data_IF_708199595845
#
_entry.id   IF_708199595845
#
_cell.length_a   1.000
_cell.length_b   1.000
_cell.length_c   1.000
_cell.angle_alpha   90.00
_cell.angle_beta   90.00
_cell.angle_gamma   90.00
#
_symmetry.space_group_name_H-M   'P 1'
#
loop_
_entity.id
_entity.type
_entity.pdbx_description
1 polymer ?
#
# COMPACT_ATOMS: atom_id res chain seq x y z
N UNK A 1 -31.67 -20.12 -21.88
CA UNK A 1 -31.46 -18.93 -20.87
C UNK A 1 -30.38 -19.00 -21.50
N UNK A 2 -29.98 -17.86 -22.00
CA UNK A 2 -28.85 -17.39 -22.79
C UNK A 2 -28.56 -16.80 -21.45
N UNK A 3 -27.33 -17.19 -20.77
CA UNK A 3 -26.72 -16.29 -19.87
C UNK A 3 -25.94 -14.82 -20.01
N UNK A 4 -26.25 -14.02 -20.08
CA UNK A 4 -25.87 -13.01 -20.29
C UNK A 4 -24.71 -12.50 -19.59
N UNK A 5 -23.17 -12.28 -20.41
CA UNK A 5 -22.21 -12.49 -20.23
C UNK A 5 -21.87 -11.22 -19.02
N UNK A 6 -21.61 -11.68 -17.64
CA UNK A 6 -21.88 -10.15 -17.12
C UNK A 6 -21.04 -9.09 -17.80
N UNK A 7 -21.02 -7.52 -17.22
CA UNK A 7 -20.40 -6.00 -17.64
C UNK A 7 -19.31 -6.68 -17.03
N UNK A 8 -18.20 -5.86 -17.97
CA UNK A 8 -16.62 -6.19 -17.22
C UNK A 8 -17.17 -4.67 -15.71
N UNK A 9 -17.70 -4.15 -15.46
CA UNK A 9 -17.82 -3.19 -14.17
C UNK A 9 -18.59 -4.64 -12.99
N UNK A 10 -19.54 -5.25 -13.61
CA UNK A 10 -19.84 -6.08 -13.01
C UNK A 10 -19.17 -7.23 -12.60
N UNK A 11 -17.89 -7.43 -13.14
CA UNK A 11 -16.80 -8.53 -12.97
C UNK A 11 -15.79 -7.96 -12.03
N UNK A 12 -15.27 -6.71 -12.38
CA UNK A 12 -14.89 -6.22 -11.75
C UNK A 12 -14.89 -5.89 -10.04
N UNK A 13 -16.06 -5.54 -9.94
CA UNK A 13 -16.90 -5.66 -8.36
C UNK A 13 -17.36 -7.17 -7.55
N UNK A 14 -17.57 -8.01 -8.78
CA UNK A 14 -16.92 -9.43 -7.91
C UNK A 14 -15.85 -10.26 -7.84
N UNK A 15 -15.46 -9.69 -8.48
CA UNK A 15 -13.60 -9.84 -8.60
C UNK A 15 -13.23 -9.81 -6.89
N UNK A 16 -12.82 -11.20 -6.42
CA UNK A 16 -12.06 -11.37 -4.78
C UNK A 16 -10.51 -10.07 -5.46
N UNK A 17 -10.15 -9.50 -4.57
CA UNK A 17 -8.72 -8.53 -4.33
C UNK A 17 -7.96 -9.00 -3.52
N UNK A 18 -6.91 -8.78 -3.40
CA UNK A 18 -5.94 -8.49 -2.27
C UNK A 18 -5.28 -7.45 -2.92
N UNK A 19 -5.06 -6.37 -1.69
CA UNK A 19 -4.62 -5.04 -1.49
C UNK A 19 -2.81 -5.40 -0.83
N UNK A 20 -2.16 -5.09 -1.81
CA UNK A 20 -0.35 -5.39 -1.24
C UNK A 20 0.46 -4.12 -0.91
N UNK A 21 -0.22 -2.96 -1.43
CA UNK A 21 0.08 -1.29 -1.42
C UNK A 21 -0.41 -0.39 -0.93
N UNK A 22 -0.83 -0.48 0.19
CA UNK A 22 -1.51 0.51 1.03
C UNK A 22 -1.27 1.26 2.15
N UNK A 23 -1.08 2.50 2.66
CA UNK A 23 -0.47 3.43 3.34
C UNK A 23 -2.06 3.22 4.63
N UNK A 24 -1.43 3.49 5.81
CA UNK A 24 -2.37 2.95 6.93
C UNK A 24 -3.66 4.64 7.16
N UNK A 25 -2.42 5.65 6.95
CA UNK A 25 -2.89 7.28 7.09
C UNK A 25 -3.08 7.45 5.95
N UNK A 26 -2.54 7.20 4.54
CA UNK A 26 -3.55 7.47 3.24
C UNK A 26 -4.64 6.87 3.16
N UNK A 27 -4.90 5.82 3.78
CA UNK A 27 -6.06 4.99 3.03
C UNK A 27 -7.46 5.87 5.03
N UNK A 28 -7.39 6.75 5.00
CA UNK A 28 -8.13 7.38 6.23
C UNK A 28 -9.45 7.78 5.35
N UNK A 29 -10.67 7.25 5.19
CA UNK A 29 -11.40 7.66 4.13
C UNK A 29 -12.59 8.90 5.18
N UNK A 30 -12.69 9.26 4.41
CA UNK A 30 -13.73 10.83 4.71
C UNK A 30 -14.80 10.38 6.17
N UNK A 31 -15.53 9.39 5.92
CA UNK A 31 -15.81 8.62 7.07
C UNK A 31 -15.34 8.39 8.30
N UNK A 32 -14.03 7.89 8.32
CA UNK A 32 -12.63 7.77 9.03
C UNK A 32 -12.35 8.56 9.84
N UNK A 33 -12.13 9.63 8.87
CA UNK A 33 -11.46 10.95 9.47
C UNK A 33 -12.72 11.72 10.12
N UNK A 34 -13.92 11.71 9.59
CA UNK A 34 -14.78 12.46 10.51
C UNK A 34 -15.47 11.56 12.04
N UNK A 35 -14.88 10.08 12.10
CA UNK A 35 -15.05 9.64 13.59
C UNK A 35 -13.66 10.07 14.15
N UNK A 36 -12.37 10.28 14.08
CA UNK A 36 -11.38 10.88 14.47
C UNK A 36 -11.44 12.54 14.63
N UNK A 37 -11.89 12.92 13.71
CA UNK A 37 -11.82 14.30 14.02
C UNK A 37 -12.79 14.87 15.29
N UNK A 38 -14.07 14.19 15.15
CA UNK A 38 -14.95 14.21 16.63
C UNK A 38 -14.36 13.70 17.66
N UNK A 39 -13.49 12.56 17.68
CA UNK A 39 -12.74 12.79 18.80
C UNK A 39 -11.89 13.19 19.02
N UNK A 40 -11.07 14.38 18.27
CA UNK A 40 -10.14 15.32 18.60
C UNK A 40 -11.08 16.47 18.10
N UNK A 41 -11.48 17.02 19.18
CA UNK A 41 -12.38 18.46 18.40
C UNK A 41 -10.85 19.19 18.42
N UNK A 42 -11.29 20.74 17.42
CA UNK A 42 -10.47 21.64 17.51
C UNK A 42 -9.67 21.12 16.47
N UNK A 43 -9.00 19.50 16.26
CA UNK A 43 -8.00 19.87 14.54
C UNK A 43 -8.53 20.68 13.63
N UNK A 44 -7.36 20.26 13.13
CA UNK A 44 -7.01 21.05 11.57
C UNK A 44 -8.29 20.48 10.14
N UNK A 45 -9.43 19.91 10.99
CA UNK A 45 -10.13 19.42 10.01
C UNK A 45 -11.15 19.57 9.72
N UNK A 46 -12.16 19.63 9.12
CA UNK A 46 -13.50 19.91 9.22
C UNK A 46 -14.48 18.86 9.49
N UNK A 47 -15.35 19.04 10.50
CA UNK A 47 -16.29 18.12 10.99
C UNK A 47 -17.48 18.20 10.28
N UNK A 48 -17.93 18.81 8.81
CA UNK A 48 -19.01 18.19 7.99
C UNK A 48 -18.52 17.72 6.92
N UNK A 49 -19.46 16.96 6.82
CA UNK A 49 -18.82 16.10 5.86
C UNK A 49 -18.65 16.30 4.06
N UNK A 50 -19.20 17.83 3.90
CA UNK A 50 -19.22 17.98 2.59
C UNK A 50 -17.91 19.01 2.63
N UNK A 51 -17.96 19.73 3.73
CA UNK A 51 -16.66 20.24 3.86
C UNK A 51 -15.17 19.22 3.85
N UNK A 52 -15.19 18.09 4.44
CA UNK A 52 -14.16 17.21 4.63
C UNK A 52 -13.96 16.59 3.27
N UNK A 53 -15.28 16.57 2.55
CA UNK A 53 -15.27 15.76 0.92
C UNK A 53 -14.09 16.95 0.14
N UNK A 54 -14.77 18.43 0.18
CA UNK A 54 -13.69 19.45 -0.65
C UNK A 54 -12.53 19.28 0.19
N UNK A 55 -12.34 18.96 1.29
CA UNK A 55 -10.78 19.15 1.73
C UNK A 55 -9.44 17.84 1.21
N UNK A 56 -9.94 17.08 0.44
CA UNK A 56 -9.19 16.20 -0.02
C UNK A 56 -9.28 16.09 -1.23
N UNK A 57 -9.86 17.74 -2.26
CA UNK A 57 -9.81 17.89 -3.36
C UNK A 57 -7.99 18.84 -3.18
N UNK A 58 -7.02 18.40 -3.68
CA UNK A 58 -5.91 18.16 -4.06
C UNK A 58 -5.84 19.79 -5.03
N UNK A 59 -5.11 20.85 -5.12
CA UNK A 59 -4.96 21.62 -6.06
C UNK A 59 -3.81 21.33 -6.42
N UNK A 60 -2.10 20.75 -5.68
CA UNK A 60 -1.09 20.31 -6.10
C UNK A 60 -0.33 19.55 -4.83
N UNK A 61 0.87 19.06 -5.58
CA UNK A 61 1.78 18.34 -4.29
C UNK A 61 1.61 19.00 -2.50
N UNK A 62 2.06 20.10 -2.70
CA UNK A 62 2.06 20.96 -1.50
C UNK A 62 0.99 21.13 -0.71
N UNK A 63 -0.01 21.19 -1.51
CA UNK A 63 -1.14 21.24 -0.49
C UNK A 63 -1.90 19.54 -0.16
N UNK A 64 -1.32 18.29 -1.32
CA UNK A 64 -1.49 17.28 -0.58
C UNK A 64 -0.66 16.88 0.49
N UNK A 65 0.39 17.55 0.86
CA UNK A 65 1.03 16.94 1.96
C UNK A 65 0.79 17.92 3.09
N UNK A 66 -0.07 19.41 3.36
CA UNK A 66 -1.00 19.92 4.21
C UNK A 66 -1.65 18.93 4.78
N UNK A 67 -2.48 18.37 3.52
CA UNK A 67 -3.77 17.79 3.94
C UNK A 67 -2.84 16.30 4.78
N UNK A 68 -2.32 15.67 4.38
CA UNK A 68 -2.10 14.32 4.67
C UNK A 68 -1.69 14.84 5.78
N UNK A 69 -0.59 15.77 6.33
CA UNK A 69 -0.17 16.20 7.46
C UNK A 69 -1.30 16.57 8.43
N UNK A 70 -2.54 17.24 8.47
CA UNK A 70 -3.54 17.46 8.92
C UNK A 70 -4.24 16.63 9.31
N UNK A 71 -4.66 15.42 8.28
CA UNK A 71 -5.30 14.15 8.74
C UNK A 71 -4.23 12.82 9.79
N UNK A 72 -3.13 13.00 9.43
CA UNK A 72 -2.08 12.32 10.77
C UNK A 72 -1.62 12.96 11.94
N UNK A 73 -2.02 14.37 11.83
CA UNK A 73 -2.06 14.80 13.17
C UNK A 73 -3.53 14.50 14.11
N UNK A 74 -4.30 14.02 13.91
CA UNK A 74 -5.64 13.65 14.57
C UNK A 74 -5.30 12.19 14.86
N UNK A 75 -4.05 11.72 14.70
CA UNK A 75 -3.57 10.13 15.25
C UNK A 75 -3.06 10.32 16.52
N UNK A 76 -3.80 10.75 17.79
CA UNK A 76 -2.92 10.72 18.88
C UNK A 76 -2.78 10.04 19.83
N UNK A 77 -4.07 8.91 19.61
CA UNK A 77 -4.31 8.32 21.16
C UNK A 77 -4.02 6.24 20.26
N UNK A 78 -3.76 5.14 20.85
CA UNK A 78 -3.75 3.98 20.21
C UNK A 78 -5.02 3.74 19.64
N UNK A 79 -5.99 4.12 19.80
CA UNK A 79 -7.75 3.86 19.47
C UNK A 79 -7.97 4.39 18.26
N UNK A 80 -7.09 5.57 17.94
CA UNK A 80 -7.18 6.22 16.32
C UNK A 80 -6.31 5.41 15.73
N UNK A 81 -5.36 4.67 16.26
CA UNK A 81 -4.46 3.85 15.40
C UNK A 81 -6.04 2.53 14.81
N UNK A 82 -6.41 1.93 16.03
CA UNK A 82 -7.40 1.06 15.44
C UNK A 82 -8.16 1.69 14.59
N UNK A 83 -9.05 2.87 14.58
CA UNK A 83 -10.11 3.39 13.89
C UNK A 83 -9.64 3.37 12.48
N UNK A 84 -8.38 4.04 12.50
CA UNK A 84 -7.49 3.49 11.49
C UNK A 84 -8.04 2.51 10.29
N UNK A 85 -7.07 1.06 10.65
CA UNK A 85 -7.34 0.29 10.37
C UNK A 85 -8.51 -0.62 10.29
N UNK A 86 -9.18 -0.15 10.89
CA UNK A 86 -10.80 -0.88 10.92
C UNK A 86 -11.61 -0.04 9.74
N UNK A 87 -11.58 1.48 9.62
CA UNK A 87 -11.84 2.05 8.47
C UNK A 87 -11.54 1.79 7.15
N UNK A 88 -10.09 1.34 7.24
CA UNK A 88 -9.31 1.16 5.73
C UNK A 88 -10.17 -0.84 5.63
N UNK A 89 -10.47 -1.40 6.74
CA UNK A 89 -11.11 -2.66 6.75
C UNK A 89 -12.14 -2.79 5.93
N UNK A 90 -13.24 -1.65 6.58
CA UNK A 90 -14.57 -1.56 6.36
C UNK A 90 -14.81 -1.24 4.75
N UNK A 91 -13.69 -0.25 3.97
CA UNK A 91 -13.44 0.34 2.81
C UNK A 91 -13.36 -0.33 1.75
N UNK A 92 -12.32 -1.58 2.24
CA UNK A 92 -11.68 -2.31 1.59
C UNK A 92 -12.74 -3.66 1.24
N UNK A 93 -13.38 -4.14 2.60
CA UNK A 93 -14.80 -5.19 2.18
C UNK A 93 -15.67 -4.50 1.24
N UNK A 94 -15.65 -3.60 1.15
CA UNK A 94 -17.09 -3.18 0.28
C UNK A 94 -17.09 -3.10 -1.29
N UNK A 95 -15.13 -3.27 -1.35
CA UNK A 95 -14.53 -3.62 -2.90
C UNK A 95 -14.51 -5.23 -3.30
N UNK A 96 -14.86 -5.67 -2.46
CA UNK A 96 -14.83 -7.50 -2.11
C UNK A 96 -12.98 -7.79 -1.97
N UNK A 97 -12.24 -6.78 -1.36
CA UNK A 97 -10.91 -7.43 -1.21
C UNK A 97 -11.30 -8.33 0.28
N UNK A 98 -9.77 -9.45 0.21
CA UNK A 98 -10.00 -11.03 1.09
C UNK A 98 -9.19 -10.22 2.13
N UNK A 99 -7.72 -9.98 1.41
CA UNK A 99 -6.66 -9.37 2.35
C UNK A 99 -5.94 -8.25 1.93
N UNK A 100 -5.59 -7.55 3.04
CA UNK A 100 -4.76 -6.14 2.87
C UNK A 100 -3.35 -6.63 3.38
N UNK A 101 -2.22 -6.36 2.92
CA UNK A 101 -1.00 -6.08 3.89
C UNK A 101 -0.80 -4.40 3.65
N UNK A 102 -1.22 -3.51 5.14
CA UNK A 102 -1.52 -2.65 5.53
C UNK A 102 -0.06 -1.95 5.77
N UNK A 103 0.72 -1.30 4.65
CA UNK A 103 1.58 -0.32 5.85
C UNK A 103 1.48 1.08 6.34
N UNK A 104 2.41 0.77 7.45
CA UNK A 104 2.33 1.27 9.29
C UNK A 104 3.18 2.28 9.06
N UNK A 105 4.02 3.11 9.23
CA UNK A 105 4.77 3.91 9.51
C UNK A 105 4.94 4.25 11.06
N UNK A 106 5.42 3.10 11.64
CA UNK A 106 4.92 3.04 13.30
C UNK A 106 6.21 4.71 14.04
N UNK A 107 7.39 4.70 13.31
CA UNK A 107 8.05 6.10 14.28
C UNK A 107 7.53 7.32 13.38
N UNK A 108 6.06 7.63 12.98
CA UNK A 108 5.75 8.70 13.23
C UNK A 108 4.93 8.98 14.97
N UNK A 109 4.19 7.75 14.66
CA UNK A 109 3.04 7.66 15.86
C UNK A 109 4.56 7.59 17.19
N UNK A 110 5.43 7.03 17.10
CA UNK A 110 6.05 7.26 18.08
C UNK A 110 7.13 8.72 18.46
N UNK A 111 7.11 9.25 17.36
CA UNK A 111 7.51 10.80 17.63
C UNK A 111 6.44 12.15 17.86
N UNK A 112 4.83 11.25 17.80
CA UNK A 112 3.99 11.52 18.41
C UNK A 112 3.50 11.72 20.22
N UNK A 113 4.37 10.92 20.57
CA UNK A 113 4.58 10.36 21.84
C UNK A 113 3.68 8.88 22.40
N UNK A 114 3.44 8.11 20.72
CA UNK A 114 2.87 6.72 21.27
C UNK A 114 3.92 6.22 21.73
N UNK A 115 3.62 5.28 22.70
CA UNK A 115 4.48 4.47 23.29
C UNK A 115 4.34 3.04 22.18
N UNK A 116 5.52 2.41 21.67
CA UNK A 116 5.23 1.06 20.81
C UNK A 116 3.96 0.04 21.30
N UNK A 117 4.69 -0.28 23.00
CA UNK A 117 3.89 -1.35 23.37
C UNK A 117 1.81 -0.97 22.96
N UNK A 118 1.76 0.65 22.99
CA UNK A 118 0.01 0.66 23.05
C UNK A 118 -0.02 0.67 21.29
N UNK A 119 0.92 1.16 20.16
CA UNK A 119 0.83 1.01 19.31
C UNK A 119 0.43 -0.64 18.51
N UNK A 120 0.82 -1.56 19.25
CA UNK A 120 1.03 -2.85 18.94
C UNK A 120 0.02 -3.48 19.56
N UNK A 121 -0.58 -3.04 20.73
CA UNK A 121 -1.73 -3.36 20.90
C UNK A 121 -3.29 -3.21 20.16
N UNK A 122 -3.20 -1.64 19.64
CA UNK A 122 -4.27 -1.23 18.89
C UNK A 122 -4.21 -1.65 17.67
N UNK A 123 -2.95 -1.84 16.81
CA UNK A 123 -2.94 -2.82 15.60
C UNK A 123 -2.96 -4.53 15.73
N UNK A 124 -2.91 -4.93 16.77
CA UNK A 124 -3.44 -6.64 17.35
C UNK A 124 -5.09 -6.82 17.18
N UNK A 125 -5.34 -5.62 18.09
CA UNK A 125 -6.85 -5.51 18.37
C UNK A 125 -7.28 -5.50 17.12
N UNK A 126 -7.25 -4.58 15.97
CA UNK A 126 -7.82 -3.79 14.83
C UNK A 126 -7.75 -5.05 13.95
N UNK A 127 -6.64 -6.08 13.60
CA UNK A 127 -6.16 -6.89 13.23
C UNK A 127 -7.39 -8.10 12.83
N UNK A 128 -7.74 -8.43 14.69
CA UNK A 128 -8.60 -9.40 14.92
C UNK A 128 -10.30 -8.64 14.75
N UNK A 129 -10.48 -7.32 14.55
CA UNK A 129 -11.77 -7.32 14.87
C UNK A 129 -12.17 -6.50 12.89
N UNK A 130 -11.15 -6.31 12.59
CA UNK A 130 -11.22 -6.19 11.11
C UNK A 130 -11.91 -7.69 10.26
N UNK A 131 -11.19 -8.82 10.75
CA UNK A 131 -11.45 -9.98 10.34
C UNK A 131 -12.92 -10.66 10.88
N UNK A 132 -13.53 -10.26 12.15
CA UNK A 132 -14.58 -10.68 12.54
C UNK A 132 -15.55 -9.99 12.44
N UNK A 133 -14.89 -8.22 11.96
CA UNK A 133 -16.61 -7.31 11.65
C UNK A 133 -17.09 -7.51 10.04
N UNK A 134 -15.69 -7.17 9.36
CA UNK A 134 -15.63 -7.23 7.53
C UNK A 134 -15.34 -8.03 6.91
N UNK A 135 -14.64 -9.56 7.39
CA UNK A 135 -14.40 -10.33 6.72
C UNK A 135 -12.81 -9.84 5.83
N UNK A 136 -12.14 -9.50 5.96
CA UNK A 136 -10.85 -8.90 5.85
C UNK A 136 -10.06 -8.88 6.68
N UNK A 137 -8.67 -9.81 5.73
CA UNK A 137 -7.57 -10.43 6.66
C UNK A 137 -6.49 -9.64 6.48
N UNK A 138 -6.42 -8.71 7.87
CA UNK A 138 -5.12 -7.84 8.13
C UNK A 138 -3.87 -8.38 8.33
N UNK A 139 -2.82 -7.68 7.43
CA UNK A 139 -1.43 -8.05 7.73
C UNK A 139 -0.70 -6.62 7.70
N UNK A 140 0.28 -6.56 8.81
CA UNK A 140 1.24 -4.89 8.66
C UNK A 140 2.38 -5.09 7.94
N UNK A 141 2.86 -4.31 7.71
CA UNK A 141 4.14 -3.93 7.02
C UNK A 141 4.78 -2.79 7.79
N UNK A 142 5.67 -2.93 8.46
CA UNK A 142 6.12 -1.59 9.30
C UNK A 142 7.43 -1.19 8.19
N UNK A 143 7.03 0.20 8.03
CA UNK A 143 8.14 0.85 6.84
C UNK A 143 8.98 1.61 7.46
N UNK A 144 10.58 2.49 6.64
CA UNK A 144 11.13 3.25 7.51
C UNK A 144 10.38 4.42 6.99
N UNK A 145 10.37 5.78 7.36
CA UNK A 145 10.35 7.00 6.75
C UNK A 145 11.43 7.37 6.49
N UNK A 146 11.82 7.05 4.64
CA UNK A 146 13.54 7.54 4.45
C UNK A 146 13.46 9.16 4.52
N UNK A 147 12.96 10.00 4.76
CA UNK A 147 13.26 11.15 4.96
C UNK A 147 13.98 11.46 6.59
N UNK A 148 13.80 10.56 7.79
CA UNK A 148 14.00 10.66 8.75
C UNK A 148 15.31 9.21 9.11
N UNK A 149 16.01 9.17 7.81
CA UNK A 149 17.10 8.44 7.82
C UNK A 149 17.63 8.23 9.19
N UNK A 150 18.54 7.97 9.71
CA UNK A 150 19.17 6.92 10.64
C UNK A 150 18.32 6.36 12.30
N UNK A 151 17.52 7.70 12.11
CA UNK A 151 16.89 7.89 13.87
C UNK A 151 15.70 7.45 13.39
N UNK A 152 14.71 7.54 12.21
CA UNK A 152 13.58 6.97 11.86
C UNK A 152 13.68 5.00 11.82
N UNK A 153 14.95 5.12 11.16
CA UNK A 153 15.27 3.34 10.66
C UNK A 153 15.56 2.63 12.03
N UNK A 154 16.17 3.25 13.15
CA UNK A 154 16.42 2.56 14.48
C UNK A 154 14.82 2.61 14.81
N UNK A 155 14.34 3.43 15.18
CA UNK A 155 13.12 3.63 15.48
C UNK A 155 12.12 2.69 15.18
N UNK A 156 12.04 2.40 13.79
CA UNK A 156 10.66 1.39 13.25
C UNK A 156 11.60 0.18 13.33
N UNK A 157 12.90 0.25 13.34
CA UNK A 157 13.62 -1.80 13.69
C UNK A 157 13.13 -2.10 15.03
N UNK A 158 13.70 -0.74 16.02
CA UNK A 158 13.69 -1.16 17.13
C UNK A 158 11.79 -1.18 17.61
N UNK A 159 10.83 -1.39 16.99
CA UNK A 159 9.63 -1.79 17.18
C UNK A 159 9.51 -2.80 16.41
N UNK A 160 9.69 -2.97 15.20
CA UNK A 160 9.25 -4.31 14.63
C UNK A 160 10.05 -5.36 15.27
N UNK A 161 11.78 -5.22 15.93
CA UNK A 161 11.96 -6.18 17.04
C UNK A 161 11.49 -6.51 18.45
N UNK A 162 11.33 -5.60 19.14
CA UNK A 162 11.01 -5.70 20.79
C UNK A 162 9.73 -5.63 20.85
N UNK A 163 8.69 -4.88 19.79
CA UNK A 163 7.35 -5.24 19.95
C UNK A 163 5.94 -5.22 18.93
N UNK A 164 6.30 -6.28 17.68
CA UNK A 164 5.76 -6.79 16.65
C UNK A 164 4.63 -7.06 16.66
N UNK A 165 3.51 -6.58 16.11
CA UNK A 165 2.05 -7.13 16.23
C UNK A 165 2.13 -8.57 15.65
N UNK A 166 1.53 -9.67 15.95
CA UNK A 166 1.71 -10.45 15.48
C UNK A 166 0.97 -10.60 14.25
N UNK A 167 0.52 -9.75 13.51
CA UNK A 167 0.26 -9.66 12.29
C UNK A 167 1.22 -9.00 11.34
N UNK A 168 2.70 -8.49 12.13
CA UNK A 168 3.75 -7.91 11.36
C UNK A 168 4.11 -8.66 10.39
N UNK A 169 4.27 -8.97 9.14
CA UNK A 169 4.49 -10.19 8.21
C UNK A 169 6.35 -9.46 7.49
N UNK A 170 5.82 -8.16 7.34
CA UNK A 170 7.08 -7.28 6.38
C UNK A 170 7.58 -5.94 6.86
N UNK A 171 8.80 -5.63 6.57
CA UNK A 171 9.70 -4.36 6.75
C UNK A 171 9.64 -3.84 5.50
N UNK A 172 9.47 -2.70 5.34
CA UNK A 172 9.57 -1.51 3.72
C UNK A 172 10.42 -0.36 4.68
N UNK A 173 10.41 0.46 3.54
CA UNK A 173 11.11 1.76 3.17
C UNK A 173 10.66 2.37 2.25
N UNK A 174 9.97 3.80 2.55
CA UNK A 174 8.90 4.35 1.69
C UNK A 174 9.82 6.00 2.08
N UNK A 175 8.77 7.35 1.99
CA UNK A 175 9.20 8.27 1.75
C UNK A 175 9.86 9.01 0.85
N UNK A 176 11.16 10.12 0.67
CA UNK A 176 11.03 10.53 -0.22
C UNK A 176 12.40 10.08 -1.14
N UNK A 177 12.71 9.29 -1.85
CA UNK A 177 13.70 8.46 -2.51
C UNK A 177 14.94 8.98 -2.07
N UNK A 178 14.83 10.52 -2.90
CA UNK A 178 15.76 11.21 -3.21
C UNK A 178 16.83 12.00 -2.17
N UNK A 179 16.05 11.77 -1.22
CA UNK A 179 17.01 11.89 0.27
C UNK A 179 17.60 10.42 0.60
N UNK A 180 17.37 9.04 0.23
CA UNK A 180 17.64 8.33 1.43
C UNK A 180 19.26 7.37 1.04
N UNK A 181 19.93 8.11 -0.23
CA UNK A 181 21.54 8.23 -0.32
C UNK A 181 22.47 8.14 0.27
N UNK A 182 22.25 9.60 1.42
CA UNK A 182 23.04 9.62 2.11
C UNK A 182 23.04 8.23 3.67
N UNK A 183 22.18 7.87 3.58
CA UNK A 183 21.85 6.56 4.61
C UNK A 183 21.73 5.22 4.61
N UNK A 184 22.32 4.78 3.25
CA UNK A 184 21.85 3.61 2.46
C UNK A 184 22.27 2.33 3.45
N UNK A 185 23.93 2.38 3.59
CA UNK A 185 24.05 1.69 4.25
C UNK A 185 23.08 1.10 6.23
N UNK A 186 22.96 2.64 6.58
CA UNK A 186 22.09 2.07 7.46
C UNK A 186 20.82 1.58 7.39
N UNK A 187 19.74 1.56 6.12
CA UNK A 187 19.06 1.04 5.50
C UNK A 187 19.22 -0.17 5.44
N UNK A 188 20.20 -0.79 4.65
CA UNK A 188 20.96 -2.17 4.25
C UNK A 188 20.87 -2.91 5.74
N UNK A 189 21.59 -2.59 6.79
CA UNK A 189 21.97 -3.51 8.11
C UNK A 189 20.70 -3.44 8.83
N UNK A 190 19.73 -2.45 8.84
CA UNK A 190 18.16 -2.83 8.91
C UNK A 190 17.33 -3.36 8.29
N UNK A 191 17.41 -3.60 7.39
CA UNK A 191 16.72 -4.57 6.16
C UNK A 191 17.27 -5.97 6.67
N UNK A 192 18.58 -6.24 6.85
CA UNK A 192 19.22 -7.55 7.38
C UNK A 192 19.06 -7.76 8.47
N UNK A 193 18.72 -6.89 9.25
CA UNK A 193 18.00 -7.58 10.79
C UNK A 193 16.66 -7.96 11.13
N UNK A 194 15.96 -7.41 9.64
CA UNK A 194 14.56 -7.37 9.84
C UNK A 194 14.19 -8.80 9.54
N UNK A 195 14.94 -9.04 8.43
CA UNK A 195 14.91 -10.58 7.40
C UNK A 195 15.68 -11.33 8.46
N UNK A 196 16.41 -11.20 9.48
CA UNK A 196 16.84 -12.21 9.98
C UNK A 196 16.34 -12.62 10.93
N UNK A 197 14.62 -11.84 11.60
CA UNK A 197 13.77 -11.97 12.11
C UNK A 197 12.71 -12.71 11.81
N UNK A 198 12.63 -12.91 10.54
CA UNK A 198 11.89 -13.69 9.93
C UNK A 198 10.74 -12.80 9.05
N UNK A 199 11.18 -11.48 8.66
CA UNK A 199 10.05 -10.21 8.23
C UNK A 199 10.68 -10.55 7.13
N UNK A 200 9.40 -10.43 5.84
CA UNK A 200 10.13 -9.81 4.49
C UNK A 200 10.43 -8.70 3.75
N UNK A 201 11.30 -8.83 3.28
CA UNK A 201 11.37 -7.26 2.91
C UNK A 201 11.22 -6.57 1.60
N UNK A 202 9.76 -5.48 2.06
CA UNK A 202 9.32 -5.14 1.05
C UNK A 202 9.31 -3.55 0.94
N UNK A 203 10.63 -3.10 0.26
CA UNK A 203 10.32 -1.61 0.09
C UNK A 203 10.20 -0.82 -1.40
N UNK A 204 9.89 0.24 -1.19
CA UNK A 204 9.63 1.25 -2.20
C UNK A 204 11.03 1.39 -3.06
N UNK A 205 10.84 1.72 -4.27
CA UNK A 205 11.90 1.79 -5.36
C UNK A 205 11.87 2.12 -6.60
N UNK A 206 12.13 2.97 -7.39
CA UNK A 206 11.48 3.65 -8.62
C UNK A 206 10.80 4.38 -9.19
N UNK A 207 10.02 4.75 -7.82
CA UNK A 207 8.96 5.60 -8.12
C UNK A 207 9.15 7.03 -8.55
N UNK A 208 10.09 7.71 -7.50
CA UNK A 208 10.50 9.08 -7.54
C UNK A 208 12.40 9.19 -8.55
N UNK A 209 12.48 8.53 -8.50
CA UNK A 209 13.74 8.16 -8.70
C UNK A 209 13.97 6.80 -10.05
N UNK A 210 15.27 6.95 -10.67
CA UNK A 210 15.50 5.86 -11.94
C UNK A 210 15.55 4.28 -11.13
N UNK A 211 15.93 3.29 -12.58
CA UNK A 211 16.45 2.31 -12.05
C UNK A 211 17.57 2.26 -10.88
N UNK A 212 17.99 2.67 -10.93
CA UNK A 212 19.48 2.28 -9.74
C UNK A 212 18.60 2.05 -8.48
N UNK A 213 17.80 2.97 -7.87
CA UNK A 213 16.95 2.99 -6.92
C UNK A 213 16.46 1.48 -6.64
N UNK A 214 15.78 1.07 -7.57
CA UNK A 214 15.32 -0.36 -7.86
C UNK A 214 16.47 -1.68 -7.69
N UNK A 215 17.69 -1.68 -8.42
CA UNK A 215 18.92 -2.15 -8.32
C UNK A 215 19.23 -2.02 -6.54
N UNK A 216 19.08 -0.97 -6.50
CA UNK A 216 19.79 -0.87 -5.10
C UNK A 216 18.66 -1.55 -3.83
N UNK A 217 17.39 -1.87 -4.09
CA UNK A 217 16.08 -2.10 -2.97
C UNK A 217 16.44 -3.67 -3.51
N UNK A 218 16.89 -4.26 -4.72
CA UNK A 218 17.10 -5.67 -4.85
C UNK A 218 18.21 -5.95 -4.42
N UNK A 219 19.52 -5.51 -4.54
CA UNK A 219 20.51 -6.31 -4.31
C UNK A 219 21.17 -5.65 -2.90
N UNK A 220 20.66 -4.29 -2.17
CA UNK A 220 20.99 -4.46 -1.23
C UNK A 220 20.34 -4.44 0.55
N UNK A 221 18.75 -4.63 -0.12
CA UNK A 221 17.86 -4.81 1.09
C UNK A 221 17.54 -5.98 0.84
N UNK A 222 17.81 -6.84 -0.14
CA UNK A 222 17.11 -8.00 -0.53
C UNK A 222 15.50 -8.27 -0.51
N UNK A 223 14.76 -7.17 -1.73
CA UNK A 223 13.36 -7.03 -1.70
C UNK A 223 13.45 -8.60 -2.19
N UNK A 224 11.74 -8.71 -1.63
CA UNK A 224 11.06 -9.90 -1.66
C UNK A 224 10.30 -9.48 -3.24
N UNK A 225 9.71 -7.68 -2.73
CA UNK A 225 8.39 -6.99 -4.07
C UNK A 225 9.08 -5.41 -4.21
N UNK A 226 8.90 -5.04 -4.86
CA UNK A 226 9.12 -3.53 -4.56
C UNK A 226 7.55 -2.68 -5.19
N UNK A 227 7.84 -1.75 -3.95
CA UNK A 227 6.83 -0.64 -4.21
C UNK A 227 6.92 0.32 -5.72
N UNK A 228 5.85 0.37 -6.79
CA UNK A 228 6.22 1.14 -7.36
C UNK A 228 6.91 0.05 -8.78
N UNK A 229 8.03 0.47 -8.53
CA UNK A 229 9.00 0.26 -9.54
C UNK A 229 8.82 0.74 -10.41
N UNK A 230 8.02 1.53 -11.31
CA UNK A 230 7.69 2.16 -12.36
C UNK A 230 8.41 2.58 -13.55
N UNK A 231 9.89 3.02 -13.39
CA UNK A 231 11.05 3.25 -13.95
C UNK A 231 11.97 2.34 -14.19
N UNK A 232 11.76 1.26 -14.25
CA UNK A 232 12.44 -0.48 -14.76
C UNK A 232 12.67 -0.56 -15.82
N UNK A 233 11.75 0.40 -16.93
CA UNK A 233 11.44 0.31 -18.02
C UNK A 233 12.86 1.10 -19.07
N UNK A 234 13.46 1.59 -18.23
CA UNK A 234 14.71 2.51 -18.82
C UNK A 234 15.66 2.10 -18.54
N UNK A 235 16.15 1.25 -17.59
CA UNK A 235 16.80 0.24 -17.69
C UNK A 235 16.84 -1.63 -18.46
N UNK A 236 17.16 -2.12 -19.26
CA UNK A 236 16.46 -3.13 -19.92
C UNK A 236 17.07 -4.74 -19.61
N UNK A 237 18.24 -4.13 -18.85
CA UNK A 237 19.22 -5.14 -17.91
C UNK A 237 18.33 -5.81 -17.11
N UNK A 238 17.90 -4.68 -16.20
CA UNK A 238 16.65 -4.45 -14.79
C UNK A 238 15.44 -5.43 -15.59
N UNK A 239 14.89 -5.29 -16.72
CA UNK A 239 13.93 -5.40 -17.59
C UNK A 239 13.95 -6.81 -17.85
N UNK A 240 14.72 -7.55 -18.46
CA UNK A 240 15.48 -8.65 -18.42
C UNK A 240 15.62 -9.44 -16.79
N UNK A 241 16.05 -8.83 -15.76
CA UNK A 241 15.82 -9.13 -14.65
C UNK A 241 14.59 -10.03 -14.22
N UNK A 242 14.02 -8.64 -14.02
CA UNK A 242 12.71 -8.66 -13.40
C UNK A 242 11.73 -9.45 -13.60
N UNK A 243 11.92 -9.55 -15.24
CA UNK A 243 11.16 -11.32 -16.46
C UNK A 243 11.68 -12.34 -15.66
N UNK A 244 13.08 -12.48 -15.42
CA UNK A 244 13.27 -13.49 -15.02
C UNK A 244 13.30 -14.34 -13.92
N UNK A 245 13.62 -13.39 -12.89
CA UNK A 245 13.38 -13.96 -11.70
C UNK A 245 11.97 -13.66 -11.14
N UNK A 246 10.93 -13.00 -11.86
CA UNK A 246 9.36 -12.47 -11.47
C UNK A 246 9.26 -12.05 -10.03
N UNK A 247 10.49 -11.35 -9.64
CA UNK A 247 9.82 -10.16 -8.90
C UNK A 247 8.65 -9.40 -9.21
N UNK A 248 8.00 -9.51 -7.81
CA UNK A 248 6.87 -8.67 -7.81
C UNK A 248 6.83 -7.07 -7.94
N UNK A 249 6.63 -6.23 -9.02
CA UNK A 249 6.40 -4.94 -8.53
C UNK A 249 4.84 -4.19 -8.29
N UNK A 250 4.75 -3.96 -7.56
CA UNK A 250 3.59 -3.06 -6.50
C UNK A 250 3.00 -1.93 -7.08
N UNK A 251 2.57 -1.90 -8.33
CA UNK A 251 2.05 -0.68 -9.65
C UNK A 251 0.52 0.18 -8.34
N UNK A 252 1.10 1.15 -8.51
CA UNK A 252 -0.12 2.19 -8.36
C UNK A 252 -0.80 3.66 -9.43
N UNK A 253 -1.35 3.01 -10.22
CA UNK A 253 -1.55 3.66 -11.61
C UNK A 253 -1.50 5.29 -11.12
N UNK A 254 -3.05 5.64 -10.76
CA UNK A 254 -3.19 6.87 -9.93
C UNK A 254 -2.56 7.40 -8.85
N UNK A 255 -1.86 6.86 -7.97
CA UNK A 255 -0.96 7.36 -7.04
C UNK A 255 0.11 8.13 -8.30
N UNK A 256 0.92 7.35 -9.34
CA UNK A 256 2.07 7.75 -9.82
C UNK A 256 1.32 8.45 -10.97
N UNK A 257 0.29 8.97 -11.23
CA UNK A 257 0.21 10.24 -11.82
C UNK A 257 -0.44 11.63 -10.70
N UNK A 258 -0.97 11.72 -9.53
CA UNK A 258 -1.27 12.26 -8.38
C UNK A 258 0.13 12.92 -7.69
N UNK A 259 1.10 12.01 -7.57
CA UNK A 259 2.38 12.49 -7.21
C UNK A 259 3.21 12.74 -8.19
N UNK A 260 2.92 12.79 -9.39
CA UNK A 260 3.61 13.99 -10.47
C UNK A 260 4.59 13.27 -11.60
N UNK A 261 4.31 11.74 -11.12
CA UNK A 261 5.93 10.91 -11.43
C UNK A 261 5.68 10.24 -12.51
N UNK A 262 3.85 10.37 -13.31
CA UNK A 262 3.51 10.39 -14.51
C UNK A 262 2.10 11.26 -14.96
N UNK A 263 2.40 11.77 -16.51
CA UNK A 263 2.08 12.87 -16.46
C UNK A 263 0.42 12.58 -17.07
N UNK A 264 0.06 11.38 -17.04
CA UNK A 264 -1.23 10.83 -17.41
C UNK A 264 -1.84 9.66 -17.36
N UNK A 265 -2.57 8.94 -16.69
CA UNK A 265 -3.06 7.64 -16.97
C UNK A 265 -2.83 6.71 -18.35
N UNK A 266 -3.03 7.55 -19.30
CA UNK A 266 -2.90 6.90 -21.02
C UNK A 266 -1.28 6.71 -20.96
N UNK A 267 -0.50 7.51 -20.35
CA UNK A 267 1.01 7.84 -20.38
C UNK A 267 1.66 6.51 -19.97
N UNK A 268 1.11 6.05 -18.55
CA UNK A 268 1.09 5.16 -17.69
C UNK A 268 2.32 4.12 -18.04
N UNK A 269 3.13 4.02 -17.46
CA UNK A 269 4.26 2.37 -18.32
C UNK A 269 3.47 1.03 -17.77
N UNK A 270 2.58 0.84 -17.15
CA UNK A 270 1.56 -0.47 -16.48
C UNK A 270 1.52 -1.24 -17.89
N UNK A 271 0.84 -0.69 -19.34
CA UNK A 271 0.63 -1.56 -20.38
C UNK A 271 2.21 -2.20 -20.80
N UNK A 272 2.84 -1.36 -20.97
CA UNK A 272 4.58 -1.78 -21.46
C UNK A 272 5.17 -3.01 -20.41
N UNK A 273 5.01 -2.74 -18.81
CA UNK A 273 5.81 -3.51 -18.13
C UNK A 273 4.46 -4.99 -18.28
N UNK A 274 3.70 -5.04 -18.43
CA UNK A 274 2.73 -6.44 -18.91
C UNK A 274 3.45 -7.08 -20.63
N UNK A 275 3.16 -5.80 -21.27
CA UNK A 275 3.82 -6.57 -22.40
C UNK A 275 5.55 -7.26 -22.46
N UNK A 276 6.25 -6.32 -21.65
CA UNK A 276 7.52 -7.24 -21.18
C UNK A 276 7.54 -8.62 -20.36
N UNK A 277 6.14 -9.00 -20.23
CA UNK A 277 5.83 -10.13 -19.10
C UNK A 277 6.42 -10.02 -17.63
N UNK A 278 6.66 -8.48 -17.20
CA UNK A 278 6.93 -8.54 -15.91
C UNK A 278 5.83 -8.76 -14.71
N UNK A 279 6.24 -9.23 -13.43
CA UNK A 279 5.11 -9.61 -12.52
C UNK A 279 4.80 -8.25 -12.11
N UNK A 280 3.49 -8.16 -12.18
CA UNK A 280 3.10 -6.84 -11.56
C UNK A 280 2.03 -6.87 -10.84
N UNK A 281 1.44 -6.26 -9.79
CA UNK A 281 0.31 -6.42 -9.09
C UNK A 281 -0.32 -4.66 -8.85
N UNK A 282 -1.67 -5.08 -8.94
CA UNK A 282 -2.54 -3.36 -9.02
C UNK A 282 -2.53 -2.88 -7.59
N UNK A 283 -2.63 -1.81 -7.11
CA UNK A 283 -2.91 -1.49 -5.66
C UNK A 283 -3.33 0.01 -6.12
N UNK A 284 -3.59 0.66 -4.62
CA UNK A 284 -4.22 1.81 -4.45
C UNK A 284 -3.31 2.72 -3.50
N UNK A 285 -2.04 2.70 -2.90
CA UNK A 285 -1.40 3.36 -2.45
C UNK A 285 -2.28 4.36 -1.29
N UNK A 286 -2.03 5.46 -1.76
CA UNK A 286 -3.17 6.16 -0.51
C UNK A 286 -4.84 6.50 -1.46
N UNK A 287 -5.77 5.69 -0.96
CA UNK A 287 -6.80 6.04 -2.32
C UNK A 287 -7.68 7.07 -1.84
N UNK A 288 -8.18 7.38 -0.62
CA UNK A 288 -8.98 8.54 -0.39
C UNK A 288 -8.23 9.90 -0.86
N UNK A 289 -7.21 9.87 -0.08
CA UNK A 289 -5.70 10.98 -0.60
C UNK A 289 -5.34 10.87 -2.11
N UNK A 290 -6.14 9.83 -3.20
CA UNK A 290 -5.65 9.91 -4.61
C UNK A 290 -8.03 10.39 -5.33
N UNK A 291 -8.67 10.39 -4.20
CA UNK A 291 -9.93 10.27 -4.88
C UNK A 291 -10.10 8.74 -5.69
N UNK A 292 -9.48 7.58 -5.14
CA UNK A 292 -9.19 6.49 -5.71
C UNK A 292 -9.84 5.29 -4.53
N UNK A 293 -9.77 4.29 -5.36
CA UNK A 293 -10.25 2.94 -4.74
C UNK A 293 -9.54 1.38 -5.25
N UNK A 294 -8.94 0.16 -4.58
CA UNK A 294 -8.38 -0.29 -5.57
C UNK A 294 -9.29 -1.26 -6.63
N UNK A 295 -10.57 -1.45 -6.18
CA UNK A 295 -11.83 -1.28 -7.48
C UNK A 295 -11.58 -0.49 -8.53
N UNK A 296 -11.43 1.02 -8.00
CA UNK A 296 -11.29 2.33 -8.90
C UNK A 296 -10.11 1.91 -9.69
N UNK A 297 -8.65 1.40 -9.35
CA UNK A 297 -7.24 0.96 -10.18
C UNK A 297 -8.02 -0.06 -11.28
N UNK A 298 -9.11 -1.05 -10.80
CA UNK A 298 -8.76 -2.41 -11.54
C UNK A 298 -10.09 -1.86 -12.78
N UNK A 299 -10.57 -0.59 -12.55
CA UNK A 299 -11.60 0.51 -13.52
C UNK A 299 -10.45 0.80 -14.51
N UNK A 300 -9.62 1.53 -13.98
CA UNK A 300 -8.53 2.40 -14.66
C UNK A 300 -8.37 1.24 -15.56
N UNK A 301 -7.66 0.48 -15.01
CA UNK A 301 -6.94 -0.68 -15.68
C UNK A 301 -7.90 -1.56 -17.12
N UNK A 302 -8.98 -1.12 -17.28
CA UNK A 302 -10.04 -1.59 -18.16
C UNK A 302 -10.40 -0.59 -18.97
N UNK A 303 -10.34 0.39 -18.51
CA UNK A 303 -11.18 1.71 -19.43
C UNK A 303 -10.29 2.26 -19.87
N UNK A 304 -8.95 2.48 -19.70
CA UNK A 304 -7.68 3.21 -19.98
C UNK A 304 -7.00 2.58 -20.68
N UNK A 305 -6.13 1.11 -19.43
CA UNK A 305 -5.33 0.33 -20.87
C UNK A 305 -5.90 -0.85 -21.71
N UNK A 306 -7.33 -1.00 -21.48
CA UNK A 306 -7.83 -1.55 -22.74
C UNK A 306 -7.90 -3.20 -21.73
N UNK A 307 -7.23 -3.66 -20.46
CA UNK A 307 -7.32 -4.66 -20.00
C UNK A 307 -9.15 -5.54 -19.91
N UNK A 308 -9.05 -6.59 -20.39
CA UNK A 308 -9.80 -7.44 -20.13
C UNK A 308 -9.85 -8.35 -18.98
N UNK A 309 -11.28 -9.23 -18.91
CA UNK A 309 -11.32 -9.77 -17.75
C UNK A 309 -10.03 -10.66 -17.38
N UNK A 310 -9.15 -11.69 -18.46
CA UNK A 310 -8.65 -12.74 -18.36
C UNK A 310 -7.30 -11.99 -17.79
N UNK A 311 -6.71 -10.81 -18.29
CA UNK A 311 -5.66 -9.95 -17.67
C UNK A 311 -6.18 -9.02 -15.96
N UNK A 312 -7.22 -8.78 -16.23
CA UNK A 312 -7.67 -8.46 -14.94
C UNK A 312 -7.87 -9.36 -13.64
N UNK A 313 -8.07 -10.49 -13.88
CA UNK A 313 -8.08 -11.81 -13.03
C UNK A 313 -6.55 -12.37 -12.63
N UNK A 314 -5.89 -11.75 -13.87
CA UNK A 314 -4.47 -12.21 -14.08
C UNK A 314 -3.48 -11.41 -13.31
N UNK A 315 -4.28 -9.95 -13.08
CA UNK A 315 -3.47 -8.92 -11.81
C UNK A 315 -4.02 -9.77 -10.65
N UNK A 316 -5.13 -9.65 -10.50
CA UNK A 316 -5.64 -10.03 -9.03
C UNK A 316 -4.90 -11.50 -8.42
N UNK A 317 -4.75 -12.31 -9.18
CA UNK A 317 -4.33 -13.98 -8.69
C UNK A 317 -2.53 -13.59 -8.71
N UNK A 318 -1.70 -12.24 -9.43
CA UNK A 318 -0.75 -12.07 -9.16
C UNK A 318 -0.41 -11.55 -7.86
N UNK A 319 -1.23 -10.75 -7.30
CA UNK A 319 -1.61 -10.35 -6.13
C UNK A 319 -1.37 -11.29 -4.89
N UNK A 320 -2.59 -12.01 -5.32
CA UNK A 320 -2.72 -13.97 -4.39
C UNK A 320 -1.23 -14.05 -4.08
N UNK A 321 -0.94 -14.17 -5.13
CA UNK A 321 0.68 -15.26 -4.94
C UNK A 321 1.77 -14.24 -4.42
N UNK A 322 1.66 -13.34 -4.93
CA UNK A 322 3.01 -12.18 -4.44
C UNK A 322 2.84 -12.06 -2.95
N UNK A 323 1.38 -12.22 -2.43
CA UNK A 323 1.09 -12.31 -0.98
C UNK A 323 1.65 -12.62 0.26
N UNK A 324 1.71 -12.74 1.15
CA UNK A 324 2.19 -13.11 2.52
C UNK A 324 1.13 -14.13 2.99
N UNK A 325 0.02 -14.32 2.33
CA UNK A 325 -0.82 -15.44 3.08
C UNK A 325 -0.38 -16.59 2.87
N UNK A 326 -0.86 -17.32 4.07
CA UNK A 326 -0.08 -18.79 3.75
C UNK A 326 -0.68 -19.70 2.62
N UNK A 327 -0.39 -20.75 1.96
CA UNK A 327 -0.93 -21.45 1.09
C UNK A 327 -2.36 -21.95 1.29
N UNK A 328 -2.68 -22.49 1.84
CA UNK A 328 -4.11 -22.49 1.79
C UNK A 328 -5.17 -21.59 1.78
N UNK A 329 -5.11 -20.42 2.47
CA UNK A 329 -5.43 -19.26 1.90
C UNK A 329 -5.79 -18.37 0.74
N UNK A 330 -4.26 -18.95 -0.06
CA UNK A 330 -3.83 -18.61 -1.58
C UNK A 330 -4.88 -18.87 -2.51
N UNK A 331 -5.02 -20.42 -1.67
CA UNK A 331 -5.68 -21.30 -3.17
C UNK A 331 -7.09 -21.21 -2.92
N UNK A 332 -7.54 -20.33 -1.64
CA UNK A 332 -9.00 -20.43 -1.38
C UNK A 332 -9.36 -19.27 -2.46
N UNK A 333 -8.62 -17.94 -2.32
CA UNK A 333 -9.13 -16.90 -2.88
C UNK A 333 -8.68 -16.76 -4.59
N UNK A 334 -7.76 -17.95 -5.12
CA UNK A 334 -7.46 -18.40 -6.51
C UNK A 334 -8.93 -18.98 -6.90
N UNK A 335 -9.39 -19.95 -6.45
CA UNK A 335 -10.56 -20.66 -6.43
C UNK A 335 -11.50 -19.92 -6.69
N UNK A 336 -11.52 -18.78 -6.16
CA UNK A 336 -12.66 -17.78 -6.05
C UNK A 336 -12.50 -17.22 -7.33
N UNK A 337 -11.57 -16.69 -7.47
CA UNK A 337 -10.89 -15.50 -8.71
C UNK A 337 -11.28 -17.06 -9.94
N UNK A 338 -10.93 -17.75 -10.08
CA UNK A 338 -11.47 -18.76 -11.05
C UNK A 338 -12.88 -19.36 -11.34
N UNK A 339 -13.70 -19.26 -10.49
CA UNK A 339 -14.54 -19.19 -10.87
C UNK A 339 -15.66 -18.30 -11.24
N UNK A 340 -15.20 -16.88 -11.55
CA UNK A 340 -16.20 -16.04 -12.59
C UNK A 340 -15.86 -15.59 -13.65
#
# INVERSE_FOLDING_TARGET
>A
MLSETPSIQAFIDALPKVELHVHLVGSASVPTVLELARRHPGGPVPLDERELRAFYEFRDFPHFAEVYESVSSLVRDPEDVATLVLGTARDLAAQNVRYVELTVTPYTHQRAGMPMPAITEALDLAAGEARDRHGVRVAYIFDIPGEFGAEGTRGTLDHALAHPPQALVGFGLAGIEQVRAPHRDTFRDAFRAARAAGLRSLPHGGEMSGPETIWEVIEGLGAERVGHGISCLDDPRLVAHLRETQLPLEVCPTSNVCTGQVATLEAHPLPRMLDEGLFVTLNSDDPPMFDTTLTGEYRVAADVFGLDRAALAGLARNAVTASCLDQGARQEIIAEIDAL
#
